data_IF_347472823891
#
_entry.id   IF_347472823891
#
_cell.length_a   1.000
_cell.length_b   1.000
_cell.length_c   1.000
_cell.angle_alpha   90.00
_cell.angle_beta   90.00
_cell.angle_gamma   90.00
#
_symmetry.space_group_name_H-M   'P 1'
#
loop_
_entity.id
_entity.type
_entity.pdbx_description
1 polymer ?
#
# COMPACT_ATOMS: atom_id res chain seq x y z
N UNK A 1 0.33 -16.68 -6.46
CA UNK A 1 -0.27 -15.80 -5.10
C UNK A 1 0.55 -15.24 -3.93
N UNK A 2 0.88 -14.19 -4.10
CA UNK A 2 1.78 -13.13 -3.15
C UNK A 2 0.83 -11.97 -3.08
N UNK A 3 1.09 -11.92 -1.93
CA UNK A 3 1.08 -10.55 -1.20
C UNK A 3 -0.23 -9.84 -0.51
N UNK A 4 -0.73 -8.45 -0.35
CA UNK A 4 -1.74 -8.61 0.07
C UNK A 4 -2.79 -8.38 -0.62
N UNK A 5 -4.27 -9.42 -0.53
CA UNK A 5 -5.50 -9.45 -1.27
C UNK A 5 -6.44 -9.00 -1.08
N UNK A 6 -6.69 -8.27 -0.52
CA UNK A 6 -7.73 -7.19 -0.39
C UNK A 6 -8.22 -6.05 -1.42
N UNK A 7 -9.54 -6.72 -2.01
CA UNK A 7 -10.34 -6.38 -3.33
C UNK A 7 -10.22 -6.98 -4.11
N UNK A 8 -8.72 -7.91 -4.14
CA UNK A 8 -8.60 -9.00 -5.61
C UNK A 8 -9.14 -10.67 -5.01
N UNK A 9 -8.89 -11.02 -3.99
CA UNK A 9 -8.99 -12.06 -3.85
C UNK A 9 -9.50 -12.75 -2.05
N UNK A 10 -9.70 -11.70 -1.33
CA UNK A 10 -10.03 -11.58 -0.18
C UNK A 10 -10.86 -10.61 -0.20
N UNK A 11 -12.45 -11.03 0.81
CA UNK A 11 -13.09 -10.15 0.86
C UNK A 11 -13.77 -10.57 2.10
N UNK A 12 -14.52 -9.30 2.97
CA UNK A 12 -15.10 -9.38 4.32
C UNK A 12 -16.78 -9.42 3.49
N UNK A 13 -17.75 -9.90 4.38
CA UNK A 13 -19.42 -9.79 4.49
C UNK A 13 -19.55 -9.74 5.89
N UNK A 14 -19.76 -8.30 6.72
CA UNK A 14 -19.70 -8.27 7.66
C UNK A 14 -21.74 -8.66 8.52
N UNK A 15 -21.88 -8.83 9.80
CA UNK A 15 -23.09 -9.34 10.27
C UNK A 15 -24.14 -8.24 9.63
N UNK A 16 -23.76 -6.96 9.04
CA UNK A 16 -24.95 -6.34 8.71
C UNK A 16 -25.18 -6.09 7.22
N UNK A 17 -24.25 -6.58 6.90
CA UNK A 17 -24.25 -7.60 5.04
C UNK A 17 -23.30 -6.44 4.61
N UNK A 18 -22.75 -5.38 4.75
CA UNK A 18 -21.87 -4.57 4.33
C UNK A 18 -20.64 -5.08 3.69
N UNK A 19 -20.37 -4.98 2.33
CA UNK A 19 -19.09 -5.85 1.75
C UNK A 19 -17.73 -4.99 2.43
N UNK A 20 -16.60 -5.82 2.42
CA UNK A 20 -15.23 -4.60 2.66
C UNK A 20 -14.41 -5.26 1.76
N UNK A 21 -13.34 -4.60 1.62
CA UNK A 21 -12.24 -5.35 1.30
C UNK A 21 -11.50 -6.78 1.55
N UNK A 22 -11.60 -6.36 2.86
CA UNK A 22 -10.96 -7.41 3.66
C UNK A 22 -11.00 -7.40 5.30
N UNK A 23 -11.37 -8.01 6.29
CA UNK A 23 -11.59 -8.32 7.98
C UNK A 23 -11.17 -7.08 8.69
N UNK A 24 -10.07 -5.96 7.91
CA UNK A 24 -9.47 -5.06 8.49
C UNK A 24 -10.23 -3.62 8.11
N UNK A 25 -11.11 -3.99 7.04
CA UNK A 25 -11.98 -2.61 6.49
C UNK A 25 -13.47 -2.56 7.07
N UNK A 26 -13.45 -2.54 8.32
CA UNK A 26 -14.48 -2.10 9.15
C UNK A 26 -15.67 -0.66 8.96
N UNK A 27 -14.57 -0.12 8.43
CA UNK A 27 -15.45 1.40 8.11
C UNK A 27 -15.46 1.94 6.97
N UNK A 28 -15.12 1.47 5.72
CA UNK A 28 -15.35 0.97 4.32
C UNK A 28 -16.07 0.31 3.99
N UNK A 29 -17.60 0.46 3.31
CA UNK A 29 -18.83 -0.41 2.89
C UNK A 29 -17.96 -0.02 1.12
N UNK A 30 -17.88 -0.78 0.61
CA UNK A 30 -18.34 -1.14 -0.95
C UNK A 30 -19.49 -1.07 -1.34
N UNK A 31 -20.49 -1.58 -0.58
CA UNK A 31 -21.88 -1.80 -0.90
C UNK A 31 -22.69 -2.79 0.06
N UNK A 32 -23.97 -3.46 -0.17
CA UNK A 32 -24.55 -4.22 0.74
C UNK A 32 -25.06 -5.45 -0.09
N UNK A 33 -25.02 -6.17 0.77
CA UNK A 33 -25.81 -7.55 -0.19
C UNK A 33 -27.18 -8.02 -0.10
N UNK A 34 -27.47 -7.04 1.26
CA UNK A 34 -29.28 -7.06 0.99
C UNK A 34 -29.89 -6.18 0.04
N UNK A 35 -29.01 -4.96 -0.56
CA UNK A 35 -29.22 -4.61 -1.58
C UNK A 35 -29.36 -5.09 -3.54
N UNK A 36 -27.94 -5.36 -3.46
CA UNK A 36 -27.36 -6.12 -4.93
C UNK A 36 -26.62 -7.56 -4.58
N UNK A 37 -26.52 -8.17 -5.76
CA UNK A 37 -26.03 -9.78 -5.38
C UNK A 37 -24.20 -9.09 -5.12
N UNK A 38 -23.50 -9.75 -4.70
CA UNK A 38 -22.06 -9.94 -4.04
C UNK A 38 -21.33 -9.54 -5.37
N UNK A 39 -21.94 -10.68 -6.39
CA UNK A 39 -21.14 -10.51 -7.53
C UNK A 39 -21.08 -9.03 -8.44
N UNK A 40 -22.18 -8.32 -8.14
CA UNK A 40 -21.86 -6.62 -8.82
C UNK A 40 -21.07 -6.08 -8.09
N UNK A 41 -21.46 -5.83 -6.76
CA UNK A 41 -20.68 -5.04 -5.83
C UNK A 41 -19.25 -5.06 -6.08
N UNK A 42 -18.58 -6.43 -6.50
CA UNK A 42 -17.24 -7.35 -5.99
C UNK A 42 -16.27 -6.64 -7.70
N UNK A 43 -17.42 -6.56 -8.17
CA UNK A 43 -17.01 -6.18 -10.17
C UNK A 43 -16.87 -4.60 -10.17
N UNK A 44 -17.79 -4.22 -9.57
CA UNK A 44 -17.90 -2.64 -9.30
C UNK A 44 -16.73 -2.03 -9.21
N UNK A 45 -16.11 -1.21 -10.01
CA UNK A 45 -14.65 -0.71 -10.21
C UNK A 45 -15.37 1.00 -10.27
N UNK A 46 -16.38 1.15 -9.99
CA UNK A 46 -16.89 3.02 -9.99
C UNK A 46 -16.44 3.16 -8.63
N UNK A 47 -16.04 2.40 -8.07
CA UNK A 47 -15.39 3.34 -6.38
C UNK A 47 -13.72 3.08 -6.57
N UNK A 48 -13.30 4.47 -6.23
CA UNK A 48 -11.70 4.59 -6.53
C UNK A 48 -11.17 3.70 -5.64
N UNK A 49 -11.13 3.36 -4.60
CA UNK A 49 -10.77 2.52 -3.76
C UNK A 49 -10.43 0.95 -3.84
N UNK A 50 -11.90 0.44 -4.75
CA UNK A 50 -12.23 -0.85 -5.27
C UNK A 50 -11.42 -1.39 -6.64
N UNK A 51 -11.19 0.35 -7.76
CA UNK A 51 -10.42 0.16 -8.77
C UNK A 51 -9.47 0.06 -8.38
N UNK A 52 -8.52 0.68 -7.20
CA UNK A 52 -6.85 0.99 -7.45
C UNK A 52 -6.22 -0.15 -6.64
N UNK A 53 -7.21 -0.79 -5.89
CA UNK A 53 -6.88 -2.38 -5.00
C UNK A 53 -6.59 -3.63 -6.03
N UNK A 54 -7.73 -3.55 -7.30
CA UNK A 54 -7.69 -4.31 -8.41
C UNK A 54 -6.62 -4.46 -9.30
N UNK A 55 -6.01 -2.91 -9.21
CA UNK A 55 -4.88 -2.45 -10.21
C UNK A 55 -4.34 -4.00 -9.98
N UNK A 56 -2.91 -4.21 -10.88
CA UNK A 56 -1.65 -4.72 -11.13
C UNK A 56 -0.93 -4.80 -11.96
N UNK A 57 0.20 -4.35 -11.25
CA UNK A 57 0.60 -4.32 -10.20
C UNK A 57 0.04 -2.83 -9.74
N UNK A 58 -0.03 -3.38 -8.27
CA UNK A 58 -0.84 -1.90 -7.58
C UNK A 58 0.38 -0.44 -7.63
N UNK A 59 0.03 0.72 -7.58
CA UNK A 59 0.65 2.14 -7.44
C UNK A 59 0.88 2.37 -6.25
N UNK A 60 2.05 2.12 -5.48
CA UNK A 60 2.45 2.20 -4.64
C UNK A 60 3.95 3.60 -4.64
N UNK A 61 3.14 4.09 -3.71
CA UNK A 61 4.38 5.36 -3.61
C UNK A 61 5.88 5.39 -2.51
N UNK A 62 6.48 5.78 -2.92
CA UNK A 62 8.05 5.40 -2.09
C UNK A 62 8.88 4.35 -2.50
N UNK A 63 9.58 3.89 -1.77
CA UNK A 63 10.44 2.48 -1.98
C UNK A 63 9.60 1.08 -2.17
N UNK A 64 8.11 0.84 -2.32
CA UNK A 64 8.04 0.05 -2.73
C UNK A 64 7.77 0.05 -4.42
N UNK A 65 8.42 1.26 -4.65
CA UNK A 65 8.19 1.50 -6.35
C UNK A 65 9.17 0.26 -6.68
N UNK A 66 10.78 0.76 -6.24
CA UNK A 66 11.67 -0.11 -6.72
C UNK A 66 12.01 -1.15 -5.64
N UNK A 67 11.20 -1.77 -5.37
CA UNK A 67 11.13 -3.05 -4.32
C UNK A 67 11.41 -4.32 -5.35
N UNK A 68 12.68 -5.11 -5.21
CA UNK A 68 12.48 -6.40 -5.85
C UNK A 68 11.59 -7.51 -5.65
N UNK A 69 11.03 -6.86 -4.15
CA UNK A 69 9.49 -8.22 -3.33
C UNK A 69 8.53 -7.43 -4.03
N UNK A 70 8.45 -6.72 -4.76
CA UNK A 70 7.02 -6.43 -5.07
C UNK A 70 5.85 -7.20 -5.37
N UNK A 71 6.28 -7.66 -6.91
CA UNK A 71 5.62 -8.53 -7.17
C UNK A 71 5.08 -10.08 -6.06
N UNK A 72 5.75 -10.13 -5.27
CA UNK A 72 5.12 -10.79 -4.40
C UNK A 72 4.25 -10.00 -3.03
N UNK A 73 4.83 -9.23 -2.60
CA UNK A 73 4.80 -8.22 -1.55
C UNK A 73 3.21 -7.70 -1.97
N UNK A 74 2.96 -7.15 -3.29
CA UNK A 74 2.22 -5.97 -3.75
C UNK A 74 1.64 -4.56 -2.57
N UNK A 75 2.83 -4.51 -1.70
CA UNK A 75 2.91 -3.22 -0.70
C UNK A 75 2.48 -3.53 0.00
N UNK A 76 2.26 -5.02 1.03
CA UNK A 76 2.10 -4.81 2.40
C UNK A 76 0.21 -4.48 3.01
N UNK A 77 0.00 -4.44 4.28
CA UNK A 77 -1.13 -3.90 4.51
C UNK A 77 -1.88 -2.32 4.05
N UNK A 78 -2.53 -2.10 3.19
CA UNK A 78 -2.87 -1.10 2.66
C UNK A 78 -3.88 0.14 3.68
N UNK A 79 -5.00 -0.81 4.61
CA UNK A 79 -5.70 -0.31 5.82
C UNK A 79 -4.76 0.44 7.08
N UNK A 80 -3.51 -0.34 7.45
CA UNK A 80 -2.00 0.21 8.15
C UNK A 80 -1.55 1.17 7.43
N UNK A 81 -1.27 1.39 6.27
CA UNK A 81 -0.51 2.60 5.62
C UNK A 81 -1.83 4.00 5.95
N UNK A 82 -3.14 3.76 5.45
CA UNK A 82 -3.86 4.97 5.42
C UNK A 82 -3.78 5.41 7.23
N UNK A 83 -4.16 4.57 8.24
CA UNK A 83 -4.33 4.42 9.54
C UNK A 83 -2.99 5.30 10.30
N UNK A 84 -2.00 5.11 9.56
CA UNK A 84 -0.86 5.84 9.88
C UNK A 84 -0.31 7.01 9.19
N UNK A 85 -0.24 6.99 8.33
CA UNK A 85 -0.04 7.85 7.23
C UNK A 85 -1.13 8.71 6.99
N UNK A 86 -2.08 8.91 6.82
CA UNK A 86 -3.81 9.10 6.17
C UNK A 86 -3.34 9.39 4.55
N UNK A 87 -2.45 8.14 4.12
CA UNK A 87 -2.20 7.76 2.83
C UNK A 87 -2.60 6.38 2.59
N UNK A 88 -3.39 6.05 1.89
CA UNK A 88 -3.81 4.54 1.40
C UNK A 88 -2.84 4.05 0.09
N UNK A 89 -1.83 4.77 -0.25
CA UNK A 89 -1.69 4.24 -1.66
C UNK A 89 0.34 4.40 -1.02
N UNK A 90 0.93 4.91 0.30
CA UNK A 90 1.68 5.15 0.77
C UNK A 90 2.46 3.35 1.00
N UNK A 91 3.85 3.55 1.31
CA UNK A 91 4.31 2.45 1.79
C UNK A 91 3.69 2.11 2.81
N UNK A 92 3.80 0.77 3.57
CA UNK A 92 3.08 0.32 4.50
C UNK A 92 4.23 0.37 5.80
N UNK A 93 4.17 1.15 6.50
CA UNK A 93 4.81 1.04 7.74
C UNK A 93 5.17 -0.22 8.45
N UNK A 94 4.73 -1.30 8.41
CA UNK A 94 5.19 -2.62 8.61
C UNK A 94 6.04 -3.04 7.93
N UNK A 95 6.61 -2.50 7.00
CA UNK A 95 7.76 -3.08 6.00
C UNK A 95 8.89 -2.99 7.07
N UNK A 96 9.30 -4.25 7.66
CA UNK A 96 10.39 -4.44 8.36
C UNK A 96 11.87 -4.54 6.98
N UNK A 97 11.75 -4.71 6.16
CA UNK A 97 12.70 -4.72 5.43
C UNK A 97 13.60 -3.81 4.99
N UNK A 98 15.06 -3.60 4.70
CA UNK A 98 15.90 -1.84 4.48
C UNK A 98 16.20 -1.88 3.61
N UNK A 99 16.35 -0.84 2.63
CA UNK A 99 16.18 -0.72 1.59
C UNK A 99 17.33 -1.30 0.18
N UNK A 100 18.43 -1.81 1.09
CA UNK A 100 19.29 -2.89 0.67
C UNK A 100 18.81 -4.32 0.89
N UNK A 101 18.08 -4.52 2.21
CA UNK A 101 17.13 -6.06 1.54
C UNK A 101 16.02 -6.02 0.42
N UNK A 102 15.84 -4.90 -0.23
CA UNK A 102 14.71 -4.84 -1.18
C UNK A 102 15.43 -3.88 -2.28
N UNK A 103 16.71 -4.01 -2.82
CA UNK A 103 17.89 -3.93 -3.81
C UNK A 103 17.80 -2.38 -4.04
N UNK A 104 16.89 -1.23 -3.31
CA UNK A 104 17.32 -0.11 -3.36
C UNK A 104 18.72 0.70 -3.17
N UNK A 105 20.21 1.16 -3.63
CA UNK A 105 21.12 1.56 -3.16
C UNK A 105 20.81 2.75 -2.67
N UNK A 106 21.75 2.63 -1.17
CA UNK A 106 22.10 3.88 -0.39
C UNK A 106 22.43 5.30 -1.60
N UNK A 107 21.96 6.25 -1.37
CA UNK A 107 22.15 7.40 -2.02
C UNK A 107 23.18 7.96 -0.67
N UNK A 108 24.58 7.85 -1.62
CA UNK A 108 25.83 8.25 -1.30
C UNK A 108 25.47 10.01 -0.84
N UNK A 109 25.50 10.19 0.34
CA UNK A 109 25.41 11.67 0.44
C UNK A 109 26.99 12.40 0.34
N UNK A 110 26.91 12.82 -0.74
CA UNK A 110 28.16 13.90 -1.43
C UNK A 110 28.77 14.67 -0.07
N UNK A 111 29.39 14.13 0.64
CA UNK A 111 30.51 15.07 1.75
C UNK A 111 31.44 15.50 0.72
N UNK A 112 31.18 16.39 0.14
CA UNK A 112 31.81 17.78 -0.20
C UNK A 112 32.43 18.56 0.13
N UNK A 113 33.31 18.69 1.37
CA UNK A 113 34.33 19.77 1.52
C UNK A 113 33.60 21.44 1.77
N UNK A 114 34.03 21.15 2.95
CA UNK A 114 34.16 22.44 4.08
C UNK A 114 35.78 22.23 4.47
N UNK A 115 36.84 22.75 3.71
CA UNK A 115 37.92 23.15 4.41
C UNK A 115 38.48 24.09 3.28
N UNK A 116 37.44 25.39 3.84
CA UNK A 116 38.43 26.78 4.23
C UNK A 116 38.36 27.26 5.39
N UNK A 117 39.54 27.83 6.28
CA UNK A 117 40.55 28.48 5.89
C UNK A 117 40.80 28.80 7.41
N UNK A 118 42.06 28.18 8.03
CA UNK A 118 42.69 28.61 8.91
C UNK A 118 44.20 29.45 8.51
N UNK A 119 44.40 30.73 8.20
CA UNK A 119 45.31 31.26 7.80
C UNK A 119 45.37 32.72 8.06
N UNK A 120 45.81 32.99 9.21
CA UNK A 120 46.59 34.14 9.65
C UNK A 120 46.09 35.46 9.92
N UNK A 121 45.79 35.81 10.69
CA UNK A 121 46.25 37.64 11.46
C UNK A 121 45.73 37.60 12.52
#
# INVERSE_FOLDING_TARGET
WGGNSSGVNVANIDNLGDVHPDTYWWHYSLGNVKQRPFSEIWMDTSDPVMKKLKSNPRNISGRCHDCRFFDICGGNTRIRAMQLTDDLWSEDPGCYLTDDEIGIPAIESDESTDQHEVALS
#
